data_IF_487585025058
#
_entry.id   IF_487585025058
#
_cell.length_a   1.000
_cell.length_b   1.000
_cell.length_c   1.000
_cell.angle_alpha   90.00
_cell.angle_beta   90.00
_cell.angle_gamma   90.00
#
_symmetry.space_group_name_H-M   'P 1'
#
loop_
_entity.id
_entity.type
_entity.pdbx_description
1 polymer ?
#
# COMPACT_ATOMS: atom_id res chain seq x y z
N UNK A 1 5.17 3.21 14.72
CA UNK A 1 4.28 4.28 14.15
C UNK A 1 2.97 3.91 13.25
N UNK A 2 2.17 4.99 12.69
CA UNK A 2 1.11 4.54 12.14
C UNK A 2 1.83 5.10 10.58
N UNK A 3 1.89 4.45 9.24
CA UNK A 3 2.19 4.46 8.02
C UNK A 3 1.61 4.81 6.91
N UNK A 4 0.79 6.09 6.33
CA UNK A 4 0.26 5.62 5.51
C UNK A 4 0.81 6.20 4.19
N UNK A 5 0.30 5.33 3.21
CA UNK A 5 1.21 5.86 2.22
C UNK A 5 -0.04 5.75 0.47
N UNK A 6 -0.10 6.82 -0.04
CA UNK A 6 -1.01 7.09 -0.96
C UNK A 6 -0.24 7.48 -2.02
N UNK A 7 -0.15 5.91 -3.02
CA UNK A 7 0.36 6.12 -4.88
C UNK A 7 -1.27 5.88 -5.40
N UNK A 8 -0.87 5.77 -6.92
CA UNK A 8 -1.52 5.96 -7.91
C UNK A 8 -0.96 5.85 -9.49
N UNK A 9 -1.09 4.56 -9.96
CA UNK A 9 -0.07 4.53 -11.32
C UNK A 9 -0.56 2.64 -11.39
N UNK A 10 0.58 2.44 -12.01
CA UNK A 10 0.84 1.04 -12.63
C UNK A 10 1.23 0.27 -11.32
N UNK A 11 1.63 -1.14 -11.78
CA UNK A 11 2.31 -2.24 -10.61
C UNK A 11 3.38 -1.63 -10.54
N UNK A 12 4.38 -1.27 -11.31
CA UNK A 12 6.00 -0.50 -11.30
C UNK A 12 5.71 0.60 -10.24
N UNK A 13 4.83 1.58 -10.32
CA UNK A 13 4.46 2.22 -9.44
C UNK A 13 4.33 1.81 -7.97
N UNK A 14 3.38 0.86 -8.18
CA UNK A 14 2.81 0.67 -6.47
C UNK A 14 3.81 -0.51 -5.94
N UNK A 15 4.61 -1.37 -6.50
CA UNK A 15 5.00 -2.40 -6.13
C UNK A 15 6.30 -1.67 -5.03
N UNK A 16 6.98 -0.85 -5.24
CA UNK A 16 7.84 -0.49 -3.91
C UNK A 16 7.52 0.80 -2.75
N UNK A 17 6.49 0.67 -2.72
CA UNK A 17 5.23 0.97 -1.39
C UNK A 17 5.11 -0.51 -1.04
N UNK A 18 5.15 -1.11 -1.83
CA UNK A 18 4.75 -2.94 -1.20
C UNK A 18 6.05 -3.07 0.03
N UNK A 19 6.73 -3.08 -0.65
CA UNK A 19 8.48 -3.35 -0.39
C UNK A 19 8.72 -2.52 1.15
N UNK A 20 8.42 -1.27 1.01
CA UNK A 20 8.28 -0.06 2.18
C UNK A 20 7.50 -0.84 3.19
N UNK A 21 6.06 -0.86 2.85
CA UNK A 21 5.21 -1.60 3.95
C UNK A 21 5.53 -2.50 4.53
N UNK A 22 6.39 -3.19 4.07
CA UNK A 22 6.61 -4.57 4.07
C UNK A 22 7.71 -4.35 5.21
N UNK A 23 9.05 -3.61 4.75
CA UNK A 23 9.75 -3.23 5.99
C UNK A 23 9.56 -2.53 6.95
N UNK A 24 7.97 -1.97 7.09
CA UNK A 24 8.24 -1.02 7.93
C UNK A 24 6.98 -1.48 8.91
N UNK A 25 6.37 -2.98 8.89
CA UNK A 25 5.63 -3.74 9.46
C UNK A 25 6.67 -4.81 10.20
N UNK A 26 7.72 -5.29 9.54
CA UNK A 26 9.19 -5.73 9.98
C UNK A 26 9.32 -5.60 11.09
N UNK A 27 9.30 -3.87 11.19
CA UNK A 27 10.34 -2.98 12.50
C UNK A 27 9.34 -2.46 13.40
N UNK A 28 8.00 -3.22 13.33
CA UNK A 28 7.22 -2.87 14.42
C UNK A 28 6.33 -1.76 14.37
N UNK A 29 6.01 -1.36 12.67
CA UNK A 29 5.07 0.11 12.53
C UNK A 29 3.87 -0.36 12.05
N UNK A 30 3.18 0.22 11.82
CA UNK A 30 1.68 -0.24 11.21
C UNK A 30 1.95 0.68 9.65
N UNK A 31 1.06 0.20 8.43
CA UNK A 31 1.33 0.69 7.39
C UNK A 31 -0.21 0.25 6.72
N UNK A 32 -0.67 1.46 6.04
CA UNK A 32 -1.54 1.21 5.29
C UNK A 32 -1.39 1.47 3.55
N UNK A 33 -1.80 1.07 2.40
CA UNK A 33 -1.44 1.68 1.49
C UNK A 33 -3.03 2.07 0.96
N UNK A 34 -2.97 3.36 0.64
CA UNK A 34 -4.13 3.98 -0.35
C UNK A 34 -4.27 4.25 -1.85
N UNK A 35 -4.33 3.05 -2.48
CA UNK A 35 -4.56 2.96 -3.76
C UNK A 35 -5.59 2.84 -4.73
N UNK A 36 -5.86 2.15 -6.23
CA UNK A 36 -6.86 1.66 -7.01
C UNK A 36 -7.40 0.41 -6.67
N UNK A 37 -8.20 -0.31 -6.27
CA UNK A 37 -8.94 -1.40 -6.01
C UNK A 37 -8.64 -2.77 -6.56
N UNK A 38 -7.85 -2.64 -7.53
CA UNK A 38 -7.19 -3.44 -8.59
C UNK A 38 -5.97 -4.18 -7.54
N UNK A 39 -5.64 -3.29 -7.40
CA UNK A 39 -3.84 -3.42 -6.23
C UNK A 39 -4.48 -4.02 -4.86
N UNK A 40 -5.57 -3.93 -4.46
CA UNK A 40 -5.62 -4.59 -2.81
C UNK A 40 -5.29 -6.29 -2.84
N UNK A 41 -5.65 -6.95 -3.48
CA UNK A 41 -5.28 -8.45 -3.49
C UNK A 41 -3.70 -8.59 -3.16
N UNK A 42 -2.83 -7.91 -4.51
CA UNK A 42 -1.34 -7.57 -4.03
C UNK A 42 -0.72 -7.33 -2.65
N UNK A 43 -1.32 -5.82 -2.67
CA UNK A 43 -0.95 -5.46 -0.72
C UNK A 43 -1.67 -6.31 0.08
N UNK A 44 -2.67 -6.97 0.51
CA UNK A 44 -3.42 -7.51 1.55
C UNK A 44 -2.22 -9.06 1.91
N UNK A 45 -2.04 -9.90 0.59
CA UNK A 45 -0.99 -10.67 0.30
C UNK A 45 0.40 -10.49 0.97
N UNK A 46 0.75 -9.51 0.86
CA UNK A 46 2.03 -8.60 1.66
C UNK A 46 2.10 -8.72 3.19
N UNK A 47 0.99 -8.64 3.14
CA UNK A 47 0.28 -8.01 5.13
C UNK A 47 -0.14 -7.07 5.35
N UNK A 48 -0.38 -6.17 4.39
CA UNK A 48 -0.65 -5.00 4.31
C UNK A 48 -2.04 -4.50 4.69
N UNK A 49 -2.26 -3.04 5.86
CA UNK A 49 -4.00 -3.01 5.10
C UNK A 49 -3.62 -2.14 4.33
N UNK A 50 -5.09 -2.53 3.24
CA UNK A 50 -5.71 -1.67 2.23
C UNK A 50 -6.39 -0.69 2.20
N UNK A 51 -6.50 0.43 1.83
CA UNK A 51 -7.83 1.35 1.75
C UNK A 51 -7.63 1.83 0.23
N UNK A 52 -9.50 1.85 -0.28
CA UNK A 52 -9.67 2.44 -1.54
C UNK A 52 -9.31 3.75 -1.53
N UNK A 53 -8.30 4.06 -2.62
CA UNK A 53 -8.40 5.97 -3.21
C UNK A 53 -9.01 6.12 -4.85
N UNK A 54 -9.70 6.63 -4.81
CA UNK A 54 -10.27 7.29 -6.04
C UNK A 54 -9.70 8.40 -5.99
N UNK A 55 -9.69 8.46 -7.82
CA UNK A 55 -9.35 9.61 -8.11
C UNK A 55 -10.88 10.27 -8.44
N UNK A 56 -10.69 11.98 -8.12
CA UNK A 56 -11.83 12.65 -8.62
C UNK A 56 -11.72 13.23 -10.30
N UNK A 57 -10.88 12.92 -10.78
CA UNK A 57 -10.80 13.39 -12.63
C UNK A 57 -11.19 12.51 -13.05
#
# INVERSE_FOLDING_TARGET
MKIAILTLGTRGDVQPFVALGQKALEKGHQAVICTGKTFKPFIEAAGIEFKEAASDL
#
